data_IF_481835343394
#
_entry.id   IF_481835343394
#
_cell.length_a   1.000
_cell.length_b   1.000
_cell.length_c   1.000
_cell.angle_alpha   90.00
_cell.angle_beta   90.00
_cell.angle_gamma   90.00
#
_symmetry.space_group_name_H-M   'P 1'
#
loop_
_entity.id
_entity.type
_entity.pdbx_description
1 polymer ?
#
# COMPACT_ATOMS: atom_id res chain seq x y z
N UNK A 1 21.80 18.56 -9.17
CA UNK A 1 20.54 18.29 -8.46
C UNK A 1 20.12 19.45 -7.47
N UNK A 2 19.46 20.59 -7.32
CA UNK A 2 18.75 21.66 -6.45
C UNK A 2 18.55 21.17 -5.25
N UNK A 3 17.94 21.84 -4.43
CA UNK A 3 17.29 21.29 -3.08
C UNK A 3 15.98 21.36 -3.83
N UNK A 4 15.26 22.38 -4.71
CA UNK A 4 14.16 22.07 -4.85
C UNK A 4 13.77 21.07 -5.65
N UNK A 5 14.33 20.19 -5.97
CA UNK A 5 14.15 18.97 -7.15
C UNK A 5 14.48 18.08 -6.43
N UNK A 6 15.50 17.76 -5.10
CA UNK A 6 15.63 17.02 -4.13
C UNK A 6 14.35 17.08 -3.09
N UNK A 7 13.73 18.10 -2.71
CA UNK A 7 12.41 18.23 -2.32
C UNK A 7 11.15 17.51 -3.36
N UNK A 8 11.16 18.10 -4.61
CA UNK A 8 10.20 17.20 -5.83
C UNK A 8 10.01 15.96 -5.58
N UNK A 9 11.13 15.47 -5.90
CA UNK A 9 11.19 13.85 -5.84
C UNK A 9 10.95 13.24 -4.81
N UNK A 10 11.35 13.85 -3.67
CA UNK A 10 10.70 13.38 -2.39
C UNK A 10 9.04 13.11 -2.61
N UNK A 11 8.62 14.35 -3.19
CA UNK A 11 7.10 14.21 -2.91
C UNK A 11 6.68 13.54 -3.90
N UNK A 12 7.43 13.09 -5.50
CA UNK A 12 7.05 12.28 -5.89
C UNK A 12 7.12 10.90 -5.47
N UNK A 13 7.78 10.73 -4.78
CA UNK A 13 7.63 8.97 -4.47
C UNK A 13 6.90 8.98 -3.43
N UNK A 14 6.41 10.39 -2.43
CA UNK A 14 5.57 10.22 -1.49
C UNK A 14 4.16 10.00 -2.59
N UNK A 15 3.43 10.16 -3.27
CA UNK A 15 2.73 10.42 -4.58
C UNK A 15 2.23 8.88 -4.82
N UNK A 16 3.87 8.59 -4.98
CA UNK A 16 3.82 7.09 -5.54
C UNK A 16 3.53 6.14 -4.34
N UNK A 17 3.82 6.23 -3.11
CA UNK A 17 3.19 5.37 -1.91
C UNK A 17 1.85 5.25 -2.11
N UNK A 18 1.27 6.80 -2.16
CA UNK A 18 -0.16 6.72 -1.57
C UNK A 18 -0.61 6.03 -3.10
N UNK A 19 -0.86 6.08 -3.82
CA UNK A 19 -0.79 5.58 -5.52
C UNK A 19 -1.42 3.79 -5.32
N UNK A 20 0.03 3.24 -4.73
CA UNK A 20 0.13 1.90 -4.32
C UNK A 20 -1.08 1.41 -3.45
N UNK A 21 -1.20 2.38 -2.31
CA UNK A 21 -2.32 2.02 -1.05
C UNK A 21 -3.60 2.38 -2.03
N UNK A 22 -3.83 3.18 -2.83
CA UNK A 22 -4.97 3.34 -3.36
C UNK A 22 -5.29 2.54 -4.14
N UNK A 23 -4.57 1.42 -5.03
CA UNK A 23 -4.72 0.60 -5.96
C UNK A 23 -5.21 -0.74 -5.05
N UNK A 24 -3.86 -1.32 -3.88
CA UNK A 24 -4.72 -1.55 -2.91
C UNK A 24 -6.21 -2.14 -2.27
N UNK A 25 -6.66 -0.81 -1.75
CA UNK A 25 -7.81 -0.46 -1.20
C UNK A 25 -8.59 -0.69 -2.38
N UNK A 26 -8.91 -0.38 -3.74
CA UNK A 26 -9.57 -0.78 -4.93
C UNK A 26 -9.76 -2.21 -4.97
N UNK A 27 -8.81 -2.86 -5.14
CA UNK A 27 -8.34 -4.28 -5.32
C UNK A 27 -9.19 -5.16 -4.48
N UNK A 28 -8.99 -4.79 -3.24
CA UNK A 28 -9.14 -5.12 -1.94
C UNK A 28 -11.19 -5.16 -1.84
N UNK A 29 -11.12 -3.87 -1.93
CA UNK A 29 -12.75 -3.52 -1.58
C UNK A 29 -13.61 -4.13 -3.35
N UNK A 30 -12.97 -3.75 -4.07
CA UNK A 30 -13.55 -4.87 -5.42
C UNK A 30 -13.66 -6.59 -5.38
N UNK A 31 -12.69 -6.85 -4.55
CA UNK A 31 -12.72 -8.27 -4.44
C UNK A 31 -13.81 -8.45 -3.17
N UNK A 32 -14.40 -8.21 -2.66
CA UNK A 32 -15.30 -8.18 -1.29
C UNK A 32 -16.27 -7.95 -1.78
N UNK A 33 -16.57 -7.11 -2.76
CA UNK A 33 -17.96 -6.49 -3.14
C UNK A 33 -18.38 -7.40 -4.59
N UNK A 34 -17.29 -7.90 -4.98
CA UNK A 34 -18.12 -9.43 -5.97
C UNK A 34 -18.14 -10.25 -5.06
N UNK A 35 -17.55 -10.92 -4.18
CA UNK A 35 -17.61 -11.69 -3.48
C UNK A 35 -18.73 -11.65 -2.38
N UNK A 36 -19.56 -10.38 -2.22
CA UNK A 36 -20.88 -10.17 -1.28
C UNK A 36 -21.77 -10.44 -2.76
N UNK A 37 -21.77 -9.94 -3.84
CA UNK A 37 -22.88 -10.11 -4.74
C UNK A 37 -22.79 -11.62 -5.44
N UNK A 38 -22.36 -12.57 -4.75
CA UNK A 38 -22.50 -13.99 -5.61
C UNK A 38 -23.35 -14.51 -5.25
N UNK A 39 -24.09 -15.09 -5.34
CA UNK A 39 -25.01 -15.69 -4.68
C UNK A 39 -24.89 -17.34 -4.57
N UNK A 40 -23.87 -18.35 -5.65
CA UNK A 40 -23.63 -19.12 -5.71
C UNK A 40 -22.54 -19.48 -5.66
N UNK A 41 -22.30 -20.80 -4.52
CA UNK A 41 -21.01 -21.24 -4.11
C UNK A 41 -19.88 -21.73 -5.67
N UNK A 42 -18.82 -21.07 -5.67
CA UNK A 42 -17.74 -21.46 -6.40
C UNK A 42 -16.32 -21.55 -5.66
N UNK A 43 -16.07 -22.66 -4.68
CA UNK A 43 -15.03 -22.95 -4.13
C UNK A 43 -13.49 -23.06 -4.42
N UNK A 44 -13.44 -23.23 -6.10
CA UNK A 44 -12.39 -23.52 -6.96
C UNK A 44 -12.05 -21.92 -7.21
N UNK A 45 -13.24 -21.33 -7.99
CA UNK A 45 -13.12 -19.39 -8.16
C UNK A 45 -12.67 -18.21 -7.01
N UNK A 46 -13.32 -19.08 -5.48
CA UNK A 46 -12.63 -18.83 -4.56
C UNK A 46 -11.18 -18.46 -4.18
N UNK A 47 -10.62 -19.90 -4.72
CA UNK A 47 -9.31 -20.13 -4.37
C UNK A 47 -8.65 -19.70 -5.64
N UNK A 48 -8.92 -19.55 -6.61
CA UNK A 48 -8.08 -18.81 -7.70
C UNK A 48 -8.09 -17.21 -7.07
N UNK A 49 -9.02 -16.77 -7.39
CA UNK A 49 -9.49 -15.40 -6.49
C UNK A 49 -7.97 -15.01 -5.07
N UNK A 50 -8.44 -15.96 -4.77
CA UNK A 50 -7.35 -15.96 -3.21
C UNK A 50 -5.67 -15.97 -3.77
N UNK A 51 -5.35 -16.86 -4.89
CA UNK A 51 -4.07 -16.92 -5.11
C UNK A 51 -3.65 -15.72 -6.25
N UNK A 52 -4.61 -15.28 -6.66
CA UNK A 52 -4.64 -13.81 -7.54
C UNK A 52 -4.18 -12.67 -6.84
N UNK A 53 -4.79 -12.51 -5.66
CA UNK A 53 -5.06 -11.56 -4.99
C UNK A 53 -3.91 -11.10 -3.95
N UNK A 54 -2.70 -12.74 -3.75
CA UNK A 54 -1.59 -13.32 -2.74
C UNK A 54 -0.82 -12.41 -4.45
N UNK A 55 -0.37 -12.90 -5.28
CA UNK A 55 -0.16 -12.60 -5.91
C UNK A 55 0.60 -11.40 -6.16
N UNK A 56 -0.71 -10.50 -6.11
CA UNK A 56 -1.28 -9.00 -6.20
C UNK A 56 -0.38 -8.47 -5.54
N UNK A 57 -0.69 -8.78 -4.16
CA UNK A 57 -0.52 -8.18 -3.03
C UNK A 57 0.97 -8.43 -2.44
N UNK A 58 1.54 -9.30 -3.01
CA UNK A 58 3.22 -9.98 -3.02
C UNK A 58 4.06 -8.65 -3.87
N UNK A 59 3.87 -8.71 -5.20
CA UNK A 59 4.52 -7.49 -6.15
C UNK A 59 4.21 -6.05 -5.97
N UNK A 60 2.85 -5.51 -4.89
CA UNK A 60 2.50 -4.33 -4.42
C UNK A 60 3.42 -3.90 -3.32
N UNK A 61 3.53 -5.03 -2.47
CA UNK A 61 4.17 -4.72 -1.24
C UNK A 61 5.56 -4.58 -1.75
N UNK A 62 6.38 -5.67 -2.69
CA UNK A 62 8.00 -5.12 -3.17
C UNK A 62 8.17 -3.58 -3.88
N UNK A 63 6.64 -2.95 -4.52
CA UNK A 63 6.92 -1.77 -4.75
C UNK A 63 6.78 -0.81 -4.06
N UNK A 64 5.66 -0.88 -3.02
CA UNK A 64 5.74 -0.04 -1.80
C UNK A 64 7.13 -0.39 -0.54
N UNK A 65 7.93 -0.94 -0.87
CA UNK A 65 9.57 -1.49 -0.57
C UNK A 65 10.12 -0.65 -0.55
N UNK A 66 9.93 -0.70 -2.19
CA UNK A 66 11.73 -0.30 -2.81
C UNK A 66 10.96 1.92 -2.54
N UNK A 67 9.57 2.36 -2.99
CA UNK A 67 9.71 3.40 -2.75
C UNK A 67 9.32 4.08 -1.52
N UNK A 68 9.75 2.95 -0.11
CA UNK A 68 10.08 3.43 0.76
C UNK A 68 11.36 3.79 0.88
N UNK A 69 12.37 3.05 0.62
CA UNK A 69 13.84 2.90 0.53
C UNK A 69 14.65 4.41 0.01
N UNK A 70 13.57 4.84 -1.27
CA UNK A 70 13.85 5.58 -2.34
C UNK A 70 13.36 6.86 -1.38
N UNK A 71 12.68 7.28 -0.44
CA UNK A 71 11.92 8.20 0.48
C UNK A 71 13.05 8.40 1.51
N UNK A 72 13.78 7.26 1.78
CA UNK A 72 15.00 7.38 2.95
C UNK A 72 16.17 7.86 2.93
N UNK A 73 15.96 7.55 1.38
CA UNK A 73 17.55 8.28 0.07
C UNK A 73 17.26 9.46 0.29
N UNK A 74 16.27 9.88 -0.23
CA UNK A 74 16.09 11.08 -0.42
C UNK A 74 15.99 12.03 0.74
N UNK A 75 15.43 12.22 1.67
CA UNK A 75 15.71 12.60 3.02
C UNK A 75 16.66 12.68 3.69
N UNK A 76 17.76 11.28 2.97
CA UNK A 76 18.84 11.58 3.77
C UNK A 76 19.48 12.54 3.13
N UNK A 77 19.66 12.79 1.56
CA UNK A 77 20.07 13.87 0.30
C UNK A 77 19.62 15.18 0.92
N UNK A 78 18.53 15.43 1.00
CA UNK A 78 17.83 16.78 1.37
C UNK A 78 18.63 16.72 2.54
N UNK A 79 18.51 15.89 3.48
CA UNK A 79 19.70 16.49 4.84
C UNK A 79 20.61 17.14 4.85
N UNK A 80 22.02 16.59 3.79
CA UNK A 80 22.96 16.46 3.52
C UNK A 80 23.48 17.67 2.50
N UNK A 81 22.58 18.24 2.05
CA UNK A 81 22.48 18.97 0.83
C UNK A 81 23.32 20.58 1.36
N UNK A 82 23.36 20.88 2.82
CA UNK A 82 23.59 22.15 3.19
C UNK A 82 25.18 22.34 3.69
N UNK A 83 25.57 21.19 3.64
CA UNK A 83 27.54 20.63 3.57
C UNK A 83 28.31 21.46 2.71
N UNK A 84 27.44 22.25 1.68
CA UNK A 84 28.51 22.15 -0.06
C UNK A 84 27.78 23.39 -0.12
N UNK A 85 28.08 24.74 0.37
CA UNK A 85 28.12 25.89 0.55
C UNK A 85 27.79 26.63 -1.27
N UNK A 86 26.37 26.05 -1.82
CA UNK A 86 25.76 27.27 -2.96
C UNK A 86 24.50 27.89 -2.78
N UNK A 87 24.94 28.92 -2.73
CA UNK A 87 23.61 29.95 -2.65
C UNK A 87 22.20 29.67 -3.17
N UNK A 88 21.06 29.72 -2.16
CA UNK A 88 20.22 29.78 -2.32
C UNK A 88 19.22 31.02 -1.19
N UNK A 89 18.46 32.25 -1.52
CA UNK A 89 17.64 32.80 -0.44
C UNK A 89 16.96 31.99 0.42
N UNK A 90 17.53 32.15 2.02
CA UNK A 90 16.78 31.41 2.92
C UNK A 90 16.96 29.98 2.84
N UNK A 91 17.67 28.86 2.22
CA UNK A 91 17.18 27.56 2.33
C UNK A 91 16.75 26.81 3.94
N UNK A 92 17.61 27.38 4.93
CA UNK A 92 17.60 27.22 6.13
C UNK A 92 15.87 27.80 6.87
N UNK A 93 15.62 28.36 6.35
CA UNK A 93 14.32 28.64 6.93
C UNK A 93 13.25 27.83 6.32
N UNK A 94 13.44 27.45 5.00
CA UNK A 94 12.54 26.56 4.16
C UNK A 94 12.90 25.22 4.94
N UNK A 95 13.64 24.44 5.17
CA UNK A 95 14.39 23.44 6.01
C UNK A 95 13.74 23.22 6.92
N UNK A 96 13.90 24.17 7.50
CA UNK A 96 13.25 23.98 9.00
C UNK A 96 11.53 24.05 9.33
N UNK A 97 10.92 24.47 8.10
CA UNK A 97 9.71 24.35 7.74
C UNK A 97 9.29 22.85 7.69
N UNK A 98 10.33 22.65 6.50
CA UNK A 98 9.87 20.98 5.37
C UNK A 98 10.39 19.78 6.25
N UNK A 99 11.86 20.20 6.94
CA UNK A 99 12.08 18.56 7.08
C UNK A 99 11.14 18.22 8.36
N UNK A 100 10.60 18.97 9.60
CA UNK A 100 10.30 18.27 10.63
C UNK A 100 8.71 17.21 9.83
N UNK A 101 8.38 18.22 8.90
CA UNK A 101 6.84 17.31 7.98
C UNK A 101 7.58 15.99 7.12
N UNK A 102 8.91 15.82 6.86
CA UNK A 102 8.99 14.46 5.85
C UNK A 102 9.37 13.44 7.43
N UNK A 103 8.36 13.12 7.09
CA UNK A 103 8.43 11.80 7.97
C UNK A 103 8.11 10.78 7.87
N UNK A 104 8.40 10.16 6.36
CA UNK A 104 8.23 8.78 5.91
C UNK A 104 7.90 7.55 6.73
N UNK A 105 6.65 6.63 6.92
CA UNK A 105 6.68 5.48 7.49
C UNK A 105 7.51 4.71 7.45
N UNK A 106 7.98 4.13 8.26
CA UNK A 106 9.18 2.47 7.86
C UNK A 106 8.77 1.61 7.02
N UNK A 107 9.02 0.55 6.58
CA UNK A 107 8.94 -0.53 5.65
C UNK A 107 8.03 -1.35 6.66
N UNK A 108 8.48 -1.48 7.73
CA UNK A 108 8.44 -2.41 8.81
C UNK A 108 7.02 -2.09 9.05
N UNK A 109 6.36 -0.61 9.42
CA UNK A 109 5.16 -0.21 9.94
C UNK A 109 4.26 -0.78 8.21
N UNK A 110 4.73 -0.15 7.20
CA UNK A 110 3.88 -0.42 5.62
C UNK A 110 3.76 -1.94 5.65
N UNK A 111 4.44 -2.88 5.74
CA UNK A 111 4.37 -4.34 5.76
C UNK A 111 3.61 -4.89 6.66
N UNK A 112 3.67 -4.63 8.29
CA UNK A 112 3.00 -5.07 8.76
C UNK A 112 1.21 -4.51 8.72
N UNK A 113 0.75 -3.48 8.79
CA UNK A 113 -0.49 -3.16 7.80
C UNK A 113 -0.85 -3.88 6.54
N UNK A 114 0.11 -3.83 5.71
CA UNK A 114 -0.29 -4.59 4.41
C UNK A 114 -0.56 -5.96 4.74
N UNK A 115 0.33 -6.70 5.31
CA UNK A 115 0.18 -8.12 5.15
C UNK A 115 -0.94 -8.66 6.58
N UNK A 116 -1.24 -7.80 7.32
CA UNK A 116 -2.59 -7.80 8.41
C UNK A 116 -3.66 -7.31 7.55
N UNK A 117 -3.46 -6.53 6.70
CA UNK A 117 -5.21 -6.33 5.42
C UNK A 117 -5.09 -7.40 4.55
N UNK A 118 -4.19 -8.28 4.19
CA UNK A 118 -4.14 -9.16 3.22
C UNK A 118 -4.83 -10.62 3.70
N UNK A 119 -4.38 -10.73 4.84
CA UNK A 119 -4.61 -12.05 6.24
C UNK A 119 -5.93 -11.91 6.18
N UNK A 120 -6.64 -10.66 6.68
CA UNK A 120 -8.01 -10.25 6.99
C UNK A 120 -9.16 -10.23 5.75
N UNK A 121 -8.58 -9.97 4.39
CA UNK A 121 -9.04 -10.20 3.21
C UNK A 121 -9.05 -11.85 2.71
N UNK A 122 -8.49 -12.71 2.90
CA UNK A 122 -8.64 -13.98 2.49
C UNK A 122 -9.12 -14.46 3.64
N UNK A 123 -9.74 -14.03 4.80
CA UNK A 123 -10.14 -14.56 6.04
C UNK A 123 -11.91 -14.18 5.81
N UNK A 124 -11.99 -12.90 5.04
CA UNK A 124 -13.28 -12.37 4.64
C UNK A 124 -13.85 -12.70 3.55
N UNK A 125 -13.50 -12.99 2.52
CA UNK A 125 -13.52 -14.09 1.56
C UNK A 125 -14.07 -15.65 1.53
N UNK A 126 -12.92 -16.35 2.43
CA UNK A 126 -13.29 -17.55 3.18
C UNK A 126 -14.48 -17.68 4.04
N UNK A 127 -14.89 -16.78 4.63
CA UNK A 127 -15.94 -16.94 5.23
C UNK A 127 -17.08 -16.88 4.74
N UNK A 128 -17.22 -15.45 3.99
CA UNK A 128 -18.28 -15.73 3.11
C UNK A 128 -18.54 -16.47 1.94
N UNK A 129 -17.53 -17.62 1.65
CA UNK A 129 -17.65 -19.01 1.21
C UNK A 129 -18.56 -19.59 1.95
N UNK A 130 -17.83 -19.91 3.28
CA UNK A 130 -18.54 -20.66 4.03
C UNK A 130 -20.11 -20.48 4.30
N UNK A 131 -20.37 -19.26 5.25
CA UNK A 131 -21.85 -18.35 4.97
C UNK A 131 -22.29 -19.33 4.02
N UNK A 132 -21.98 -19.10 2.50
CA UNK A 132 -22.83 -19.72 1.53
C UNK A 132 -22.62 -21.46 1.54
N UNK A 133 -22.40 -22.02 2.24
CA UNK A 133 -22.39 -23.34 2.78
C UNK A 133 -23.67 -23.49 3.56
N UNK A 134 -23.31 -23.20 4.63
CA UNK A 134 -24.39 -23.43 5.68
C UNK A 134 -25.79 -22.98 4.83
N UNK A 135 -26.10 -21.83 4.51
CA UNK A 135 -27.40 -21.55 4.13
C UNK A 135 -27.92 -22.48 2.96
N UNK A 136 -27.31 -23.41 1.94
CA UNK A 136 -27.04 -24.37 1.25
C UNK A 136 -27.99 -25.38 1.87
N UNK A 137 -27.28 -25.96 3.03
CA UNK A 137 -27.29 -27.00 3.71
C UNK A 137 -28.81 -27.02 4.63
N UNK A 138 -29.15 -25.60 5.14
CA UNK A 138 -30.28 -25.56 5.85
C UNK A 138 -32.00 -25.38 4.82
N UNK A 139 -31.22 -25.17 3.45
CA UNK A 139 -31.99 -25.07 2.58
C UNK A 139 -32.67 -26.48 2.22
N UNK A 140 -32.15 -27.39 2.18
CA UNK A 140 -31.89 -28.50 0.80
C UNK A 140 -32.76 -28.30 -0.31
N UNK A 141 -31.90 -27.25 -0.71
CA UNK A 141 -31.81 -26.76 -2.34
C UNK A 141 -30.27 -27.86 -3.44
N UNK A 142 -30.27 -28.84 -3.74
CA UNK A 142 -29.30 -29.29 -4.64
C UNK A 142 -28.22 -28.48 -5.36
#
# INVERSE_FOLDING_TARGET
>A
MSYSELVQLYFDRSTAMQNYWNLYVLVVGGLLAFASLRKQRAAITTVLVCLLFALFAYENLGAMKDVTAQRFALLGAIRQFDAGNNAINDPKALRARLEPTLAPATYGSVKVTHITSDILTVLALIAMELRRRSLREVLHVP
#
